data_IF_097605861333
#
_entry.id   IF_097605861333
#
_cell.length_a   1.000
_cell.length_b   1.000
_cell.length_c   1.000
_cell.angle_alpha   90.00
_cell.angle_beta   90.00
_cell.angle_gamma   90.00
#
_symmetry.space_group_name_H-M   'P 1'
#
loop_
_entity.id
_entity.type
_entity.pdbx_description
1 polymer ?
#
# COMPACT_ATOMS: atom_id res chain seq x y z
N UNK A 1 -12.66 10.42 15.97
CA UNK A 1 -11.73 10.61 14.48
C UNK A 1 -12.53 9.58 13.73
N UNK A 2 -12.70 10.00 12.79
CA UNK A 2 -13.40 9.14 11.54
C UNK A 2 -12.17 8.70 10.39
N UNK A 3 -12.60 7.35 10.38
CA UNK A 3 -11.63 6.24 9.58
C UNK A 3 -12.70 6.07 8.63
N UNK A 4 -11.93 5.60 7.14
CA UNK A 4 -12.47 4.95 6.21
C UNK A 4 -11.75 4.19 5.64
N UNK A 5 -12.04 3.13 5.59
CA UNK A 5 -10.71 1.96 5.16
C UNK A 5 -11.43 1.35 3.63
N UNK A 6 -10.68 1.80 2.51
CA UNK A 6 -11.12 1.38 1.41
C UNK A 6 -10.03 -0.09 0.52
N UNK A 7 -10.99 -0.90 0.84
CA UNK A 7 -10.63 -2.40 0.46
C UNK A 7 -10.79 -2.44 -0.99
N UNK A 8 -9.76 -3.38 -1.95
CA UNK A 8 -9.34 -3.48 -3.51
C UNK A 8 -10.35 -4.69 -3.48
N UNK A 9 -11.46 -5.37 -4.13
CA UNK A 9 -11.98 -6.58 -4.19
C UNK A 9 -11.35 -7.03 -5.75
N UNK A 10 -11.21 -8.15 -6.06
CA UNK A 10 -10.92 -9.16 -7.48
C UNK A 10 -12.09 -9.71 -7.67
N UNK A 11 -13.34 -9.58 -8.94
CA UNK A 11 -14.36 -10.70 -9.15
C UNK A 11 -14.91 -10.54 -7.82
N UNK A 12 -15.31 -9.38 -7.33
CA UNK A 12 -16.46 -9.27 -6.49
C UNK A 12 -16.19 -9.95 -5.30
N UNK A 13 -15.01 -10.28 -4.97
CA UNK A 13 -14.54 -11.07 -3.49
C UNK A 13 -13.84 -10.15 -2.61
N UNK A 14 -13.36 -10.68 -1.84
CA UNK A 14 -11.90 -10.51 -0.76
C UNK A 14 -11.35 -11.53 -0.24
N UNK A 15 -9.87 -11.10 -0.43
CA UNK A 15 -8.71 -12.30 -0.10
C UNK A 15 -9.43 -12.80 1.38
N UNK A 16 -8.71 -13.63 2.19
CA UNK A 16 -9.16 -14.60 3.08
C UNK A 16 -7.99 -13.13 4.20
N UNK A 17 -6.60 -13.29 3.96
CA UNK A 17 -5.51 -12.40 4.65
C UNK A 17 -6.14 -10.88 5.00
N UNK A 18 -6.64 -10.22 3.61
CA UNK A 18 -7.34 -8.95 3.82
C UNK A 18 -8.15 -8.92 4.92
N UNK A 19 -9.24 -9.63 4.56
CA UNK A 19 -10.61 -9.55 5.15
C UNK A 19 -10.25 -9.96 7.20
N UNK A 20 -9.16 -10.71 7.21
CA UNK A 20 -8.63 -10.71 8.92
C UNK A 20 -7.74 -9.57 8.91
N UNK A 21 -7.28 -8.91 8.27
CA UNK A 21 -6.31 -7.29 8.45
C UNK A 21 -7.70 -6.45 8.78
N UNK A 22 -8.84 -6.27 8.23
CA UNK A 22 -10.37 -5.48 7.99
C UNK A 22 -10.55 -5.87 9.80
N UNK A 23 -10.93 -7.06 10.04
CA UNK A 23 -11.36 -7.69 11.30
C UNK A 23 -10.61 -6.78 12.75
N UNK A 24 -9.45 -6.89 12.50
CA UNK A 24 -9.01 -6.50 13.64
C UNK A 24 -8.51 -4.78 13.51
N UNK A 25 -8.30 -4.50 12.44
CA UNK A 25 -8.28 -2.71 12.19
C UNK A 25 -9.56 -2.42 12.74
N UNK A 26 -10.72 -2.98 12.41
CA UNK A 26 -11.60 -2.57 13.01
C UNK A 26 -12.06 -2.57 14.75
N UNK A 27 -11.96 -4.09 15.41
CA UNK A 27 -11.53 -4.08 16.63
C UNK A 27 -10.54 -3.17 17.36
N UNK A 28 -9.18 -2.76 16.62
CA UNK A 28 -8.84 -1.43 17.04
C UNK A 28 -9.53 -0.39 17.02
N UNK A 29 -10.28 -0.03 16.34
CA UNK A 29 -11.23 1.25 16.23
C UNK A 29 -12.25 1.38 17.00
N UNK A 30 -12.97 0.15 17.43
CA UNK A 30 -13.41 0.10 19.03
C UNK A 30 -12.74 0.37 19.53
N UNK A 31 -12.03 -0.70 20.12
CA UNK A 31 -10.80 -0.16 21.30
C UNK A 31 -10.68 1.39 21.37
N UNK A 32 -10.28 1.83 20.55
CA UNK A 32 -10.09 3.77 20.85
C UNK A 32 -11.50 4.47 20.47
N UNK A 33 -12.08 3.87 20.34
CA UNK A 33 -13.72 4.64 20.18
C UNK A 33 -13.59 5.78 18.67
N UNK A 34 -12.88 4.94 17.52
CA UNK A 34 -13.07 5.79 16.64
C UNK A 34 -14.20 4.97 15.79
N UNK A 35 -14.94 6.03 14.86
CA UNK A 35 -16.01 5.57 13.95
C UNK A 35 -15.16 5.08 12.55
N UNK A 36 -15.39 3.51 12.53
CA UNK A 36 -14.68 3.05 11.08
C UNK A 36 -15.78 2.53 9.59
N UNK A 37 -15.76 2.69 8.73
CA UNK A 37 -16.62 2.85 7.71
C UNK A 37 -15.21 2.07 6.87
N UNK A 38 -16.16 1.26 6.05
CA UNK A 38 -15.46 -0.01 5.47
C UNK A 38 -16.11 0.07 4.09
N UNK A 39 -15.79 0.59 2.90
CA UNK A 39 -15.98 0.72 1.64
C UNK A 39 -14.88 -0.34 0.70
N UNK A 40 -15.72 -1.12 0.08
CA UNK A 40 -15.07 -1.99 -1.36
C UNK A 40 -15.07 -1.70 -2.92
N UNK A 41 -14.15 -1.35 -3.24
CA UNK A 41 -13.93 -0.89 -4.42
C UNK A 41 -13.00 -2.06 -5.24
N UNK A 42 -13.93 -2.17 -6.73
CA UNK A 42 -13.45 -3.05 -7.77
C UNK A 42 -11.86 -2.58 -8.05
N UNK A 43 -10.66 -4.02 -8.54
CA UNK A 43 -9.60 -3.41 -8.86
C UNK A 43 -9.46 -2.57 -10.13
N UNK A 44 -10.03 -1.86 -9.86
CA UNK A 44 -10.02 -0.19 -11.50
C UNK A 44 -9.54 1.00 -10.82
N UNK A 45 -8.28 1.15 -11.49
CA UNK A 45 -7.80 2.56 -11.29
C UNK A 45 -8.46 3.69 -10.87
N UNK A 46 -9.44 3.85 -11.96
CA UNK A 46 -10.45 5.01 -12.06
C UNK A 46 -11.28 5.21 -10.83
N UNK A 47 -11.80 3.92 -10.76
CA UNK A 47 -12.79 3.50 -9.41
C UNK A 47 -12.16 3.71 -8.21
N UNK A 48 -10.82 3.04 -7.71
CA UNK A 48 -10.39 3.36 -6.65
C UNK A 48 -9.90 4.86 -6.61
N UNK A 49 -9.49 5.92 -7.78
CA UNK A 49 -9.60 7.05 -7.21
C UNK A 49 -10.72 7.68 -6.88
N UNK A 50 -11.63 7.48 -7.82
CA UNK A 50 -13.01 7.66 -7.18
C UNK A 50 -13.50 7.55 -5.89
N UNK A 51 -13.36 6.61 -5.30
CA UNK A 51 -13.88 6.23 -4.24
C UNK A 51 -12.76 7.24 -2.94
N UNK A 52 -11.43 7.09 -3.36
CA UNK A 52 -10.61 7.62 -2.68
C UNK A 52 -10.95 9.06 -2.42
N UNK A 53 -10.93 9.65 -3.77
CA UNK A 53 -11.33 11.56 -3.77
C UNK A 53 -12.89 11.26 -2.97
N UNK A 54 -14.05 10.56 -2.98
CA UNK A 54 -15.36 10.89 -2.54
C UNK A 54 -15.31 11.19 -0.95
N UNK A 55 -14.14 9.72 -0.34
CA UNK A 55 -14.44 10.05 1.27
C UNK A 55 -12.90 10.52 1.81
N UNK A 56 -12.15 11.07 1.06
CA UNK A 56 -10.96 11.86 1.44
C UNK A 56 -12.00 13.56 1.82
N UNK A 57 -13.09 13.93 1.42
CA UNK A 57 -14.17 14.61 1.84
C UNK A 57 -14.59 14.70 2.81
N UNK A 58 -14.98 13.62 3.72
CA UNK A 58 -15.79 13.54 4.46
C UNK A 58 -14.97 12.59 6.09
N UNK A 59 -14.18 12.23 5.61
CA UNK A 59 -13.16 11.74 6.55
C UNK A 59 -11.89 12.19 7.11
N UNK A 60 -11.54 11.81 8.27
CA UNK A 60 -10.01 12.89 9.53
C UNK A 60 -9.16 11.65 8.32
N UNK A 61 -9.58 10.42 8.49
CA UNK A 61 -8.31 9.27 7.85
C UNK A 61 -8.63 8.67 7.06
N UNK A 62 -7.71 8.30 5.77
CA UNK A 62 -8.22 7.11 4.43
C UNK A 62 -7.35 6.20 4.71
N UNK A 63 -7.46 4.81 5.16
CA UNK A 63 -7.07 3.89 5.06
C UNK A 63 -7.08 3.36 3.81
N UNK A 64 -5.87 2.79 2.91
CA UNK A 64 -6.17 1.76 2.06
C UNK A 64 -5.37 0.63 1.73
N UNK A 65 -5.93 -0.47 1.35
CA UNK A 65 -5.51 -1.70 1.52
C UNK A 65 -6.14 -2.42 -0.12
N UNK A 66 -5.11 -2.99 -0.63
CA UNK A 66 -5.11 -3.43 -2.05
C UNK A 66 -5.39 -4.44 -1.80
N UNK A 67 -6.13 -5.46 -3.19
CA UNK A 67 -6.39 -6.56 -2.75
C UNK A 67 -5.36 -7.75 -2.66
N UNK A 68 -5.84 -9.13 -1.66
CA UNK A 68 -4.72 -9.86 -1.56
C UNK A 68 -3.48 -9.47 -0.09
N UNK A 69 -3.76 -8.57 0.51
CA UNK A 69 -3.01 -8.06 1.48
C UNK A 69 -3.27 -8.40 3.16
N UNK A 70 -2.63 -9.06 3.77
CA UNK A 70 -2.37 -9.02 5.20
C UNK A 70 -1.23 -8.01 5.75
N UNK A 71 -1.66 -7.03 6.61
CA UNK A 71 -1.54 -6.58 7.35
C UNK A 71 -1.20 -6.64 8.89
N UNK A 72 -0.60 -6.55 9.41
CA UNK A 72 0.00 -7.61 10.95
C UNK A 72 -0.14 -6.23 12.17
N UNK A 73 -0.47 -6.58 12.99
CA UNK A 73 -1.05 -5.89 14.27
C UNK A 73 0.31 -4.18 14.93
N UNK A 74 1.23 -4.49 14.17
CA UNK A 74 2.12 -3.26 14.84
C UNK A 74 2.06 -2.15 13.40
N UNK A 75 1.80 -2.90 12.26
CA UNK A 75 1.62 -2.16 11.06
C UNK A 75 -0.07 -1.19 11.35
N UNK A 76 -0.80 -1.74 11.78
CA UNK A 76 -2.20 -1.68 12.25
C UNK A 76 -1.93 -0.29 13.11
N UNK A 77 -1.24 -0.33 14.10
CA UNK A 77 -1.09 0.51 15.36
C UNK A 77 -0.59 2.00 14.75
N UNK A 78 0.45 1.66 13.92
CA UNK A 78 0.24 3.22 13.20
C UNK A 78 -0.42 3.67 12.21
N UNK A 79 -1.46 2.84 12.12
CA UNK A 79 -2.77 3.99 11.63
C UNK A 79 -3.38 4.96 12.58
N UNK A 80 -3.35 4.78 14.49
CA UNK A 80 -3.74 5.43 14.98
C UNK A 80 -3.04 6.25 15.58
N UNK A 81 -2.07 6.32 15.67
CA UNK A 81 -0.84 6.91 15.92
C UNK A 81 -0.69 8.54 15.32
N UNK A 82 -0.44 9.47 16.17
CA UNK A 82 -0.02 10.90 15.81
C UNK A 82 1.12 10.88 15.25
N UNK A 83 0.88 11.16 13.78
CA UNK A 83 2.36 10.75 13.30
C UNK A 83 2.88 12.74 12.93
N UNK A 84 3.11 13.95 13.74
CA UNK A 84 3.31 14.81 13.68
C UNK A 84 3.98 15.56 12.38
N UNK A 85 3.16 16.29 11.21
CA UNK A 85 3.98 16.56 10.28
C UNK A 85 3.91 15.27 8.82
N UNK A 86 3.16 14.21 9.02
CA UNK A 86 3.23 13.36 8.34
C UNK A 86 1.91 12.97 7.86
N UNK A 87 1.82 13.45 6.44
CA UNK A 87 0.02 13.69 5.47
C UNK A 87 -0.07 12.35 4.81
N UNK A 88 1.27 11.88 4.89
CA UNK A 88 1.26 10.33 4.12
C UNK A 88 1.90 9.32 4.63
N UNK A 89 1.11 8.29 5.09
CA UNK A 89 2.36 7.10 5.43
C UNK A 89 1.88 5.55 4.27
N UNK A 90 3.08 5.33 3.67
CA UNK A 90 2.88 3.88 3.56
C UNK A 90 3.76 2.84 3.98
N UNK A 91 2.85 1.41 3.59
CA UNK A 91 3.74 0.63 4.35
C UNK A 91 4.01 -0.36 3.27
N UNK A 92 5.72 -0.02 3.06
CA UNK A 92 6.31 -0.86 1.62
C UNK A 92 5.90 -2.20 2.19
N UNK A 93 5.92 -2.69 0.57
CA UNK A 93 5.65 -4.36 0.44
C UNK A 93 6.52 -4.39 -0.93
N UNK A 94 6.28 -6.07 -2.07
CA UNK A 94 7.14 -6.08 -2.75
C UNK A 94 5.66 -6.12 -3.96
N UNK A 95 6.44 -5.92 -5.14
CA UNK A 95 5.69 -5.65 -6.09
C UNK A 95 4.45 -7.47 -6.26
N UNK A 96 3.62 -7.07 -7.14
CA UNK A 96 2.65 -8.33 -7.48
C UNK A 96 3.90 -9.34 -8.40
N UNK A 97 4.07 -10.59 -8.37
CA UNK A 97 4.55 -11.36 -9.18
C UNK A 97 6.12 -11.20 -8.88
N UNK A 98 6.83 -12.44 -9.42
CA UNK A 98 8.37 -12.88 -9.02
C UNK A 98 8.97 -12.76 -10.20
N UNK A 99 9.91 -11.58 -10.46
CA UNK A 99 11.36 -11.69 -11.69
C UNK A 99 12.08 -12.69 -11.42
N UNK A 100 11.64 -13.31 -12.85
CA UNK A 100 12.13 -15.15 -12.55
C UNK A 100 13.67 -14.57 -13.16
N UNK A 101 14.18 -13.27 -13.73
CA UNK A 101 15.40 -13.34 -14.58
C UNK A 101 16.62 -12.63 -13.39
N UNK A 102 16.12 -12.07 -12.71
CA UNK A 102 16.61 -11.51 -11.27
C UNK A 102 16.89 -12.59 -10.46
N UNK A 103 15.74 -13.68 -10.31
CA UNK A 103 15.88 -14.85 -9.42
C UNK A 103 17.04 -15.60 -9.81
N UNK A 104 17.09 -15.85 -11.15
CA UNK A 104 18.40 -16.29 -11.76
C UNK A 104 19.59 -15.69 -11.62
N UNK A 105 19.56 -14.68 -11.70
CA UNK A 105 21.16 -13.82 -11.78
C UNK A 105 21.43 -14.04 -10.43
N UNK A 106 20.47 -13.75 -9.01
CA UNK A 106 21.03 -13.96 -7.85
C UNK A 106 21.69 -15.55 -7.41
N UNK A 107 21.00 -15.88 -7.80
CA UNK A 107 21.00 -17.67 -7.39
C UNK A 107 22.33 -18.04 -8.37
N UNK A 108 22.64 -17.28 -9.76
CA UNK A 108 23.75 -17.47 -10.20
C UNK A 108 25.50 -16.90 -9.59
N UNK A 109 25.16 -15.64 -8.87
CA UNK A 109 25.53 -14.68 -8.23
C UNK A 109 26.34 -15.20 -6.75
N UNK A 110 25.60 -16.58 -5.89
CA UNK A 110 25.66 -16.55 -4.52
C UNK A 110 24.98 -15.69 -3.95
N UNK A 111 23.71 -15.35 -4.01
CA UNK A 111 23.56 -14.07 -3.07
C UNK A 111 23.20 -14.82 -2.08
N UNK A 112 23.08 -13.59 -0.83
CA UNK A 112 23.51 -14.43 0.38
C UNK A 112 21.95 -13.69 1.17
N UNK A 113 21.04 -13.55 -0.07
CA UNK A 113 19.57 -12.84 0.49
C UNK A 113 19.01 -14.47 0.46
N UNK A 114 17.85 -14.47 1.63
CA UNK A 114 16.90 -15.58 1.56
C UNK A 114 16.32 -15.90 0.11
N UNK A 115 16.00 -17.30 0.03
CA UNK A 115 15.79 -17.75 -1.58
C UNK A 115 14.08 -17.14 -1.94
N UNK A 116 13.44 -16.93 -0.98
CA UNK A 116 11.93 -16.30 -0.74
C UNK A 116 12.01 -15.19 -1.24
N UNK A 117 13.11 -14.55 -1.59
CA UNK A 117 13.41 -12.68 -1.40
C UNK A 117 14.32 -12.68 -2.65
N UNK A 118 14.84 -13.33 -3.65
CA UNK A 118 15.43 -13.04 -4.56
C UNK A 118 14.88 -12.55 -5.60
N UNK A 119 13.46 -12.77 -5.91
CA UNK A 119 12.81 -12.12 -7.28
C UNK A 119 11.88 -11.23 -7.21
N UNK A 120 12.42 -10.46 -5.69
CA UNK A 120 11.31 -9.94 -5.36
C UNK A 120 11.60 -8.56 -5.51
N UNK A 121 10.84 -6.98 -6.15
CA UNK A 121 10.70 -6.32 -5.79
C UNK A 121 10.31 -5.44 -5.16
N UNK A 122 10.69 -4.55 -4.88
CA UNK A 122 10.19 -3.53 -3.51
C UNK A 122 9.22 -2.35 -4.23
N UNK A 123 8.37 -2.42 -3.82
CA UNK A 123 7.25 -1.26 -4.18
C UNK A 123 7.80 0.32 -3.62
N UNK A 124 8.13 0.36 -2.70
CA UNK A 124 8.80 1.65 -2.18
C UNK A 124 10.06 1.88 -2.21
N UNK A 125 11.03 2.71 -3.11
CA UNK A 125 11.89 3.38 -2.38
C UNK A 125 12.22 4.94 -1.50
N UNK A 126 13.25 4.37 -0.96
CA UNK A 126 13.15 5.15 0.39
C UNK A 126 14.46 6.09 0.43
N UNK A 127 14.01 6.98 0.76
CA UNK A 127 15.80 8.20 1.39
C UNK A 127 15.35 8.76 2.67
N UNK A 128 15.84 9.86 2.99
CA UNK A 128 16.23 10.02 4.92
C UNK A 128 15.65 9.19 5.52
N UNK A 129 16.13 9.15 6.81
CA UNK A 129 15.96 8.58 7.80
C UNK A 129 14.94 9.62 8.77
N UNK A 130 13.64 10.24 9.27
CA UNK A 130 13.04 10.92 9.63
C UNK A 130 12.75 10.63 10.70
N UNK A 131 12.84 9.46 11.43
CA UNK A 131 12.85 9.34 12.78
C UNK A 131 12.96 7.37 12.58
N UNK A 132 12.30 6.87 14.42
CA UNK A 132 12.60 5.62 14.02
C UNK A 132 11.82 4.84 13.29
N UNK A 133 12.03 3.50 12.20
CA UNK A 133 11.16 3.09 11.06
C UNK A 133 10.42 3.85 10.23
N UNK A 134 10.87 5.12 10.01
CA UNK A 134 10.30 6.41 9.56
C UNK A 134 11.01 7.17 8.49
N UNK A 135 10.92 6.99 7.13
CA UNK A 135 11.80 7.17 6.42
C UNK A 135 11.11 8.11 5.11
N UNK A 136 12.10 9.52 4.35
CA UNK A 136 11.20 9.73 3.37
C UNK A 136 10.89 8.79 1.82
N UNK A 137 10.14 9.11 1.19
CA UNK A 137 10.00 8.36 0.32
C UNK A 137 10.35 9.00 -1.09
N UNK A 138 11.29 8.22 -2.19
CA UNK A 138 11.47 8.85 -3.28
C UNK A 138 10.50 8.41 -4.80
N UNK A 139 10.54 7.17 -4.21
CA UNK A 139 9.10 6.48 -5.04
C UNK A 139 8.47 5.82 -4.71
N UNK A 140 7.48 5.43 -5.24
CA UNK A 140 6.12 4.40 -4.41
C UNK A 140 5.21 3.67 -4.96
N UNK A 141 4.76 2.99 -5.23
CA UNK A 141 3.64 2.12 -5.84
C UNK A 141 2.78 1.34 -3.98
N UNK A 142 2.72 1.39 -3.51
CA UNK A 142 2.95 1.22 -1.84
C UNK A 142 1.28 0.67 -2.14
N UNK A 143 0.89 -0.22 -1.92
CA UNK A 143 -0.69 -0.87 -2.39
C UNK A 143 -1.24 -0.71 -0.94
N UNK A 144 -0.44 -0.78 0.64
CA UNK A 144 -1.09 -0.21 1.06
C UNK A 144 -0.47 1.01 2.12
N UNK A 145 -1.56 2.12 2.29
CA UNK A 145 -0.99 3.29 2.50
C UNK A 145 -2.24 3.90 3.55
N UNK A 146 -1.67 4.96 4.21
CA UNK A 146 -2.88 5.61 4.94
C UNK A 146 -2.82 7.33 4.97
N UNK A 147 -3.46 8.59 4.90
CA UNK A 147 -3.59 9.50 4.71
C UNK A 147 -4.34 10.53 5.75
N UNK A 148 -3.84 11.69 6.14
CA UNK A 148 -4.41 12.86 6.81
C UNK A 148 -5.24 13.26 5.69
N UNK A 149 -6.34 13.54 5.40
CA UNK A 149 -7.57 14.02 4.45
C UNK A 149 -7.61 15.03 4.53
N UNK A 150 -7.67 15.90 6.04
CA UNK A 150 -7.37 17.18 5.85
C UNK A 150 -6.20 18.23 5.07
N UNK A 151 -5.10 17.10 5.50
CA UNK A 151 -3.93 18.10 5.49
C UNK A 151 -3.55 17.50 4.17
N UNK A 152 -3.67 16.45 3.45
CA UNK A 152 -3.47 15.88 1.79
C UNK A 152 -4.44 16.54 1.33
N UNK A 153 -5.59 17.03 1.46
CA UNK A 153 -6.75 17.85 0.43
C UNK A 153 -6.37 19.43 0.25
N UNK A 154 -5.63 20.03 1.32
CA UNK A 154 -4.66 21.32 2.02
C UNK A 154 -3.76 21.67 1.08
N UNK A 155 -2.87 20.61 1.00
CA UNK A 155 -1.39 20.29 -0.23
C UNK A 155 -1.87 20.60 -1.64
N UNK A 156 -3.24 19.70 -1.93
CA UNK A 156 -3.40 19.37 -3.50
C UNK A 156 -4.60 20.45 -3.99
N UNK A 157 -4.87 20.99 -3.25
CA UNK A 157 -5.83 22.11 -3.63
C UNK A 157 -4.99 23.19 -4.78
N UNK A 158 -5.53 23.54 -6.33
CA UNK A 158 -5.18 24.47 -6.63
C UNK A 158 -5.37 26.00 -6.11
N UNK A 159 -4.59 26.43 -5.67
CA UNK A 159 -4.59 27.92 -5.09
C UNK A 159 -5.32 28.79 -5.78
N UNK A 160 -5.80 28.99 -6.92
CA UNK A 160 -6.22 30.06 -7.63
C UNK A 160 -8.09 29.51 -7.54
N UNK A 161 -8.73 28.35 -7.79
CA UNK A 161 -9.97 28.13 -8.08
C UNK A 161 -10.28 27.01 -6.75
N UNK A 162 -9.37 26.62 -5.97
CA UNK A 162 -9.88 26.04 -5.20
C UNK A 162 -10.42 24.39 -4.92
N UNK A 163 -10.53 23.98 -6.45
CA UNK A 163 -10.58 22.55 -7.53
C UNK A 163 -9.64 21.82 -6.54
N UNK A 164 -9.88 20.56 -7.19
CA UNK A 164 -8.39 19.28 -6.44
C UNK A 164 -9.47 18.00 -7.16
N UNK A 165 -8.55 17.38 -7.64
CA UNK A 165 -8.71 16.29 -8.08
C UNK A 165 -8.22 14.88 -8.16
N UNK A 166 -8.27 13.15 -7.94
CA UNK A 166 -7.50 12.70 -7.87
C UNK A 166 -7.54 11.14 -9.48
N UNK A 167 -6.32 11.23 -9.78
CA UNK A 167 -5.91 10.53 -10.49
C UNK A 167 -5.88 9.18 -10.49
N UNK A 168 -6.10 7.80 -11.06
CA UNK A 168 -5.62 7.06 -11.37
C UNK A 168 -4.81 6.29 -10.45
N UNK A 169 -3.64 6.59 -10.54
CA UNK A 169 -1.79 7.08 -9.95
C UNK A 169 -1.91 7.73 -8.70
N UNK A 170 -2.95 7.42 -7.64
CA UNK A 170 -3.05 8.14 -6.52
C UNK A 170 -1.89 9.10 -5.76
N UNK A 171 -1.03 7.83 -5.53
CA UNK A 171 -0.03 8.22 -4.85
C UNK A 171 1.35 8.89 -5.11
N UNK A 172 1.62 8.95 -7.04
CA UNK A 172 2.11 9.71 -7.79
C UNK A 172 1.69 11.26 -7.86
N UNK A 173 0.12 11.52 -8.13
CA UNK A 173 -0.19 12.59 -8.16
C UNK A 173 -0.39 13.44 -6.61
N UNK A 174 -0.19 12.55 -5.50
CA UNK A 174 0.08 13.06 -4.04
C UNK A 174 1.58 13.66 -4.43
N UNK A 175 2.31 13.25 -4.59
CA UNK A 175 3.83 13.46 -4.78
C UNK A 175 3.71 14.85 -6.13
N UNK A 176 3.45 14.89 -6.91
CA UNK A 176 3.13 15.75 -7.79
C UNK A 176 2.83 17.10 -7.11
N UNK A 177 1.85 16.95 -6.64
CA UNK A 177 1.32 18.09 -5.48
C UNK A 177 2.25 18.84 -4.66
N UNK A 178 2.82 18.20 -4.17
CA UNK A 178 3.92 18.49 -3.07
C UNK A 178 3.69 18.14 -1.35
N UNK A 179 3.12 16.81 -1.74
CA UNK A 179 2.03 16.23 -0.72
C UNK A 179 3.86 15.50 -0.03
N UNK A 180 3.65 15.33 1.18
CA UNK A 180 5.08 14.74 1.78
C UNK A 180 4.93 13.38 2.23
N UNK A 181 5.61 12.12 1.46
CA UNK A 181 5.22 10.71 1.62
C UNK A 181 6.14 10.39 1.84
N UNK A 182 6.02 10.12 3.51
CA UNK A 182 6.54 8.69 3.99
C UNK A 182 6.66 7.64 4.47
N UNK A 183 7.51 6.37 4.69
CA UNK A 183 7.17 5.14 4.58
C UNK A 183 7.36 4.74 6.16
N UNK A 184 6.69 3.64 6.54
CA UNK A 184 6.77 2.79 7.75
C UNK A 184 7.51 2.03 7.39
N UNK A 185 9.05 1.51 8.22
CA UNK A 185 9.95 0.59 6.62
C UNK A 185 9.66 -1.17 7.89
N UNK A 186 9.50 -0.67 9.08
CA UNK A 186 8.62 -2.23 10.61
C UNK A 186 7.95 -2.48 9.71
N UNK A 187 6.92 -1.92 9.12
CA UNK A 187 6.02 -2.56 8.05
C UNK A 187 6.28 -4.13 7.96
N UNK A 188 5.11 -5.17 8.46
CA UNK A 188 5.15 -6.76 7.97
C UNK A 188 3.96 -6.76 7.41
N UNK A 189 4.52 -6.87 6.13
CA UNK A 189 3.21 -7.21 4.94
C UNK A 189 2.90 -8.58 4.73
N UNK A 190 1.91 -9.46 4.87
CA UNK A 190 1.67 -10.87 3.84
C UNK A 190 1.16 -10.69 2.52
N UNK A 191 1.73 -10.76 1.26
CA UNK A 191 1.07 -10.17 -0.08
C UNK A 191 0.91 -12.50 -0.37
N UNK A 192 -0.13 -12.07 -1.24
CA UNK A 192 -0.59 -13.04 -2.06
C UNK A 192 -0.75 -12.86 -3.01
N UNK A 193 0.33 -13.93 -4.28
CA UNK A 193 0.15 -13.66 -5.30
C UNK A 193 -1.14 -14.63 -6.12
N UNK A 194 -1.00 -14.04 -7.35
CA UNK A 194 -1.86 -14.94 -8.40
C UNK A 194 -0.73 -16.06 -9.03
N UNK A 195 -0.73 -17.47 -8.95
CA UNK A 195 -0.26 -18.43 -9.31
C UNK A 195 0.16 -18.11 -10.43
N UNK A 196 1.65 -18.22 -10.20
CA UNK A 196 2.67 -18.12 -11.61
C UNK A 196 2.32 -19.60 -12.48
N UNK A 197 2.51 -19.28 -13.77
CA UNK A 197 2.13 -20.49 -14.91
C UNK A 197 3.87 -21.42 -14.23
N UNK A 198 3.59 -22.83 -14.02
CA UNK A 198 4.31 -23.93 -13.66
C UNK A 198 5.44 -23.71 -15.38
N UNK A 199 5.00 -23.31 -16.60
CA UNK A 199 5.93 -23.32 -17.54
C UNK A 199 6.97 -22.03 -17.47
N UNK A 200 6.62 -21.02 -16.53
CA UNK A 200 7.19 -19.98 -16.28
C UNK A 200 8.85 -20.86 -14.71
N UNK A 201 7.85 -21.24 -13.71
CA UNK A 201 8.88 -22.35 -13.36
C UNK A 201 9.97 -22.54 -13.86
N UNK A 202 9.46 -23.58 -14.38
CA UNK A 202 10.21 -24.59 -15.27
C UNK A 202 11.17 -23.75 -16.42
N UNK A 203 10.94 -22.67 -17.22
CA UNK A 203 11.91 -21.95 -17.77
C UNK A 203 13.01 -21.45 -16.49
N UNK A 204 12.23 -21.03 -15.70
CA UNK A 204 13.30 -20.00 -14.84
C UNK A 204 14.54 -21.60 -14.00
N UNK A 205 13.81 -22.59 -13.88
CA UNK A 205 14.59 -23.14 -13.52
C UNK A 205 15.81 -23.76 -14.75
N UNK A 206 15.66 -23.85 -16.12
CA UNK A 206 16.36 -23.96 -16.97
C UNK A 206 16.05 -25.14 -17.80
N UNK A 207 14.48 -25.92 -17.16
CA UNK A 207 14.12 -26.66 -17.37
C UNK A 207 13.59 -26.66 -18.98
N UNK A 208 13.58 -26.74 -20.37
CA UNK A 208 12.19 -26.69 -21.55
C UNK A 208 11.32 -27.28 -21.30
N UNK A 209 10.59 -26.48 -21.03
CA UNK A 209 8.70 -27.11 -21.69
C UNK A 209 9.00 -28.34 -22.75
N UNK A 210 8.85 -29.51 -23.08
CA UNK A 210 8.83 -29.56 -24.20
C UNK A 210 6.93 -29.79 -24.74
#
# INVERSE_FOLDING_TARGET
>A
MNIVTVIVTRSKSCHVKTLHTILKLNLACLRHKFKNEIVFVDDDPYKKASVVETYMKTCDRLVFIDFGIGVDEDSIKQIFEAHEGINCLVFPGVKEGVDWDLFKTKIKEESSEPVEQMGLHFDTEVGKKVSENIYTVTSTEARVWMINCKSVIKAIKDKKNGSWSIHAKTLEKFKEKGVKIYAFTAAKLIMTYTHECISNILNAAGVKAS
#
